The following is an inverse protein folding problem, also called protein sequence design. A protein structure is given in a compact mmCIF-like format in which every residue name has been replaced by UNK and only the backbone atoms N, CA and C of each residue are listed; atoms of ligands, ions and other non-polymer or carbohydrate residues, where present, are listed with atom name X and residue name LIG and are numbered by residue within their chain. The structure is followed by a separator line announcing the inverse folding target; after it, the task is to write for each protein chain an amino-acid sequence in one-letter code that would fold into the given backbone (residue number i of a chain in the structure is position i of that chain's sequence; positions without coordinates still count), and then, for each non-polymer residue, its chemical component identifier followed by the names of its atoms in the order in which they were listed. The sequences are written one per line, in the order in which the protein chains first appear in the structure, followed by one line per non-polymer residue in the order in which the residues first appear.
data_IF_195437285043
#
_entry.id   IF_195437285043
#
_cell.length_a   1.000
_cell.length_b   1.000
_cell.length_c   1.000
_cell.angle_alpha   90.00
_cell.angle_beta   90.00
_cell.angle_gamma   90.00
#
_symmetry.space_group_name_H-M   'P 1'
#
loop_
_entity.id
_entity.type
_entity.pdbx_description
1 polymer ?
#
# COMPACT_ATOMS: atom_id res chain seq x y z
N UNK A 1 -20.31 -25.33 -25.95
CA UNK A 1 -20.08 -24.03 -26.35
C UNK A 1 -20.92 -23.10 -25.94
N UNK A 2 -22.00 -23.23 -25.48
CA UNK A 2 -22.80 -21.27 -25.14
C UNK A 2 -22.21 -21.19 -23.95
N UNK A 3 -22.17 -22.14 -22.90
CA UNK A 3 -21.76 -21.47 -21.17
C UNK A 3 -20.32 -20.97 -21.54
N UNK A 4 -19.23 -21.65 -22.11
CA UNK A 4 -17.95 -21.48 -21.92
C UNK A 4 -17.92 -19.65 -23.01
N UNK A 5 -18.91 -19.43 -23.79
CA UNK A 5 -19.06 -18.38 -24.16
C UNK A 5 -19.35 -17.12 -22.90
N UNK A 6 -20.40 -17.22 -22.42
CA UNK A 6 -21.11 -16.70 -21.49
C UNK A 6 -20.48 -16.32 -20.49
N UNK A 7 -19.28 -17.33 -19.60
CA UNK A 7 -18.17 -17.38 -18.89
C UNK A 7 -17.18 -16.47 -19.37
N UNK A 8 -16.96 -16.53 -20.77
CA UNK A 8 -15.67 -15.56 -21.37
C UNK A 8 -16.02 -14.34 -21.12
N UNK A 9 -17.41 -14.16 -21.37
CA UNK A 9 -18.17 -12.45 -21.74
C UNK A 9 -18.51 -12.41 -20.38
N UNK A 10 -19.08 -13.00 -19.32
CA UNK A 10 -18.71 -12.18 -17.74
C UNK A 10 -17.51 -12.06 -17.60
N UNK A 11 -16.25 -12.73 -17.59
CA UNK A 11 -14.90 -12.65 -17.06
C UNK A 11 -14.35 -11.10 -17.99
N UNK A 12 -14.74 -10.96 -19.11
CA UNK A 12 -14.47 -9.92 -19.47
C UNK A 12 -15.22 -8.37 -19.28
N UNK A 13 -16.57 -8.78 -19.25
CA UNK A 13 -17.18 -7.69 -18.40
C UNK A 13 -16.43 -7.33 -17.06
N UNK A 14 -16.37 -8.11 -16.24
CA UNK A 14 -16.32 -8.03 -15.22
C UNK A 14 -14.34 -7.03 -15.07
N UNK A 15 -13.70 -7.39 -15.78
CA UNK A 15 -12.10 -7.22 -16.11
C UNK A 15 -12.72 -5.31 -16.65
N UNK A 16 -13.31 -5.41 -17.40
CA UNK A 16 -13.31 -4.18 -17.70
C UNK A 16 -13.89 -3.25 -16.96
N UNK A 17 -14.55 -3.71 -16.01
CA UNK A 17 -15.40 -2.94 -14.93
C UNK A 17 -14.59 -2.17 -13.48
N UNK A 18 -13.57 -3.51 -13.98
CA UNK A 18 -12.70 -3.54 -12.66
C UNK A 18 -11.21 -2.11 -13.09
N UNK A 19 -11.07 -2.13 -14.45
CA UNK A 19 -10.53 -1.01 -15.23
C UNK A 19 -11.22 0.00 -14.86
N UNK A 20 -12.51 0.30 -15.14
CA UNK A 20 -13.00 1.89 -15.25
C UNK A 20 -13.26 2.13 -14.08
N UNK A 21 -13.60 1.34 -12.49
CA UNK A 21 -13.39 1.56 -11.51
C UNK A 21 -11.96 1.99 -11.00
N UNK A 22 -10.70 1.18 -11.62
CA UNK A 22 -9.83 1.78 -11.13
C UNK A 22 -9.40 3.63 -11.78
N UNK A 23 -10.01 3.82 -12.47
CA UNK A 23 -9.62 4.57 -13.60
C UNK A 23 -10.22 5.96 -12.74
N UNK A 24 -11.57 5.81 -12.71
CA UNK A 24 -12.15 6.96 -11.73
C UNK A 24 -11.53 7.13 -10.41
N UNK A 25 -11.84 6.18 -9.87
CA UNK A 25 -10.79 6.47 -8.42
C UNK A 25 -9.68 7.29 -8.86
N UNK A 26 -8.87 6.88 -9.47
CA UNK A 26 -7.52 7.76 -9.75
C UNK A 26 -7.98 9.20 -10.08
N UNK A 27 -8.75 9.23 -11.04
CA UNK A 27 -8.86 10.61 -11.16
C UNK A 27 -9.85 11.28 -10.45
N UNK A 28 -9.99 10.81 -8.96
CA UNK A 28 -10.79 11.57 -8.46
C UNK A 28 -9.98 11.70 -6.89
N UNK A 29 -8.90 10.51 -6.73
CA UNK A 29 -7.38 10.77 -5.96
C UNK A 29 -6.51 11.93 -6.78
N UNK A 30 -6.23 11.97 -7.97
CA UNK A 30 -5.67 13.34 -8.37
C UNK A 30 -6.06 14.39 -8.46
N UNK A 31 -7.57 14.19 -8.43
CA UNK A 31 -8.05 15.89 -8.47
C UNK A 31 -8.14 16.78 -7.35
N UNK A 32 -7.74 16.22 -5.97
CA UNK A 32 -8.04 16.51 -4.79
C UNK A 32 -6.45 17.09 -4.54
N UNK A 33 -5.38 17.01 -4.51
CA UNK A 33 -3.77 17.19 -4.87
C UNK A 33 -3.76 18.45 -5.73
N UNK A 34 -3.52 17.96 -6.74
CA UNK A 34 -4.02 19.71 -8.28
C UNK A 34 -4.79 20.32 -7.96
N UNK A 35 -5.97 19.94 -7.09
CA UNK A 35 -6.94 21.64 -6.52
C UNK A 35 -6.42 22.21 -5.88
N UNK A 36 -5.46 21.12 -5.31
CA UNK A 36 -4.89 22.23 -3.74
C UNK A 36 -3.61 22.76 -4.27
N UNK A 37 -2.69 22.23 -5.11
CA UNK A 37 -1.68 22.68 -5.80
C UNK A 37 -1.48 24.09 -6.42
N UNK A 38 -3.18 24.05 -7.24
CA UNK A 38 -3.31 25.32 -8.13
C UNK A 38 -3.95 26.10 -7.26
N UNK A 39 -5.07 25.86 -6.42
CA UNK A 39 -5.41 26.61 -5.30
C UNK A 39 -4.54 27.61 -4.39
N UNK A 40 -3.44 26.76 -4.20
CA UNK A 40 -2.42 27.61 -3.49
C UNK A 40 -1.83 28.66 -4.31
N UNK A 41 -1.18 28.35 -5.51
CA UNK A 41 -0.51 28.94 -6.55
C UNK A 41 -1.22 30.09 -6.68
N UNK A 42 -2.94 30.62 -7.10
CA UNK A 42 -3.49 31.77 -7.15
C UNK A 42 -3.93 32.23 -5.95
N UNK A 43 -3.90 31.85 -4.40
CA UNK A 43 -3.39 32.81 -3.44
C UNK A 43 -1.85 33.36 -3.29
N UNK A 44 -0.97 32.55 -3.63
CA UNK A 44 0.38 33.25 -3.72
C UNK A 44 0.99 34.65 -4.74
N UNK A 45 -0.35 34.30 -5.94
CA UNK A 45 -0.32 35.71 -6.87
C UNK A 45 -1.42 36.46 -6.58
N UNK A 46 -2.41 36.66 -5.57
CA UNK A 46 -3.18 37.23 -5.79
C UNK A 46 -3.78 38.08 -4.44
N UNK A 47 -2.90 37.19 -3.40
CA UNK A 47 -3.37 37.96 -1.63
C UNK A 47 -1.87 38.28 -1.35
N UNK A 48 -1.77 39.06 -0.34
CA UNK A 48 -1.34 39.76 0.42
C UNK A 48 -0.75 38.71 1.06
N UNK A 49 0.22 37.92 1.69
CA UNK A 49 0.33 36.61 2.43
C UNK A 49 1.57 37.14 3.12
N UNK A 50 1.66 37.30 4.67
CA UNK A 50 2.40 36.96 5.61
C UNK A 50 3.54 36.21 5.11
N UNK A 51 4.71 36.35 5.49
CA UNK A 51 5.83 35.50 5.33
C UNK A 51 5.48 33.63 5.75
N UNK A 52 5.14 33.66 6.71
CA UNK A 52 4.41 32.91 7.87
C UNK A 52 3.52 31.74 6.68
N UNK A 53 2.66 32.84 6.55
CA UNK A 53 1.66 32.27 5.10
C UNK A 53 1.63 31.37 3.68
N UNK A 54 2.88 32.10 3.43
CA UNK A 54 3.47 32.15 2.33
C UNK A 54 4.45 30.51 2.51
N UNK A 55 5.19 30.62 3.62
CA UNK A 55 5.70 29.29 3.82
C UNK A 55 4.80 28.30 4.24
N UNK A 56 4.02 28.08 5.25
CA UNK A 56 2.86 27.03 5.22
C UNK A 56 2.18 26.90 3.45
N UNK A 57 2.10 27.56 3.20
CA UNK A 57 0.87 27.30 1.00
C UNK A 57 2.29 26.63 0.60
N UNK A 58 3.00 26.92 0.76
CA UNK A 58 4.15 26.26 -0.51
C UNK A 58 4.92 25.00 0.42
N UNK A 59 4.96 24.87 1.61
CA UNK A 59 5.16 23.51 2.04
C UNK A 59 4.04 22.77 1.72
N UNK A 60 2.63 22.84 1.81
CA UNK A 60 1.15 22.07 1.51
C UNK A 60 1.57 21.90 0.07
N UNK A 61 1.82 22.87 -1.16
CA UNK A 61 1.74 22.31 -2.20
C UNK A 61 2.76 21.25 -2.12
N UNK A 62 4.05 21.73 -1.79
CA UNK A 62 5.35 20.37 -1.54
C UNK A 62 4.80 19.36 -1.34
N UNK A 63 4.17 18.99 -0.33
CA UNK A 63 3.41 17.66 0.16
C UNK A 63 2.95 17.29 -0.84
N UNK A 64 1.75 17.76 -1.62
CA UNK A 64 0.56 17.77 -2.15
C UNK A 64 1.40 16.83 -3.65
N UNK A 65 2.46 17.59 -4.18
CA UNK A 65 3.03 17.25 -5.39
C UNK A 65 3.88 16.05 -5.16
N UNK A 66 4.64 16.17 -4.21
CA UNK A 66 5.05 14.39 -3.78
C UNK A 66 4.38 13.54 -3.75
N UNK A 67 3.05 13.94 -2.90
CA UNK A 67 1.89 13.03 -3.01
C UNK A 67 1.56 12.72 -4.22
N UNK A 68 1.37 13.23 -5.57
CA UNK A 68 1.41 12.70 -6.95
C UNK A 68 2.30 11.94 -7.31
N UNK A 69 3.76 12.49 -7.55
CA UNK A 69 4.79 11.67 -7.80
C UNK A 69 5.16 10.48 -6.91
N UNK A 70 4.24 9.89 -5.93
CA UNK A 70 4.24 8.46 -5.30
C UNK A 70 3.27 7.88 -5.72
N UNK A 71 2.26 8.20 -5.90
CA UNK A 71 1.10 7.79 -6.71
C UNK A 71 1.28 7.18 -7.86
N UNK A 72 2.00 8.00 -8.80
CA UNK A 72 2.51 7.34 -10.39
C UNK A 72 3.76 6.77 -10.07
N UNK A 73 4.55 6.17 -9.67
CA UNK A 73 5.73 6.13 -9.36
C UNK A 73 4.31 4.15 -8.81
N UNK A 74 3.92 4.26 -8.22
CA UNK A 74 2.85 3.19 -7.48
C UNK A 74 1.76 2.39 -8.82
N UNK A 75 1.66 3.20 -9.48
CA UNK A 75 0.44 3.17 -10.59
C UNK A 75 1.42 2.21 -11.69
N UNK A 76 2.62 2.91 -11.94
CA UNK A 76 3.59 2.44 -13.43
C UNK A 76 4.08 1.03 -12.46
N UNK A 77 4.42 1.00 -11.07
CA UNK A 77 4.43 -0.68 -11.08
C UNK A 77 3.56 -1.55 -10.92
N UNK A 78 2.38 -1.07 -10.05
CA UNK A 78 1.28 -1.65 -10.32
C UNK A 78 1.17 -2.40 -11.82
N UNK A 79 0.77 -1.41 -12.52
CA UNK A 79 0.94 -2.09 -13.97
C UNK A 79 2.12 -2.83 -14.42
N UNK A 80 3.42 -2.77 -14.66
CA UNK A 80 4.21 -3.37 -14.70
C UNK A 80 4.11 -4.89 -13.88
N UNK A 81 3.92 -4.68 -13.21
CA UNK A 81 4.00 -6.85 -12.15
C UNK A 81 3.10 -7.30 -12.97
N UNK A 82 2.29 -6.98 -13.82
CA UNK A 82 1.09 -7.24 -14.37
C UNK A 82 1.86 -8.33 -15.42
N UNK A 83 2.85 -7.71 -16.24
CA UNK A 83 3.54 -8.24 -17.49
C UNK A 83 5.25 -8.50 -17.44
N UNK A 84 5.42 -8.46 -15.81
CA UNK A 84 6.96 -8.65 -15.90
C UNK A 84 6.86 -10.30 -15.25
N UNK A 85 8.25 -11.03 -15.79
CA UNK A 85 8.57 -12.28 -15.73
C UNK A 85 9.56 -11.44 -14.03
N UNK A 86 9.25 -12.26 -13.30
CA UNK A 86 10.05 -12.02 -11.96
C UNK A 86 11.41 -12.42 -12.00
N UNK A 87 12.61 -12.02 -12.02
CA UNK A 87 14.03 -12.67 -11.78
C UNK A 87 14.26 -13.38 -10.35
N UNK A 88 13.29 -14.52 -10.03
CA UNK A 88 13.77 -14.59 -8.73
C UNK A 88 15.09 -15.69 -8.25
N UNK A 89 15.37 -14.81 -7.21
CA UNK A 89 16.88 -15.17 -6.95
C UNK A 89 16.43 -15.26 -4.96
N UNK A 90 17.60 -16.33 -4.70
CA UNK A 90 17.65 -16.52 -3.20
C UNK A 90 18.36 -15.55 -2.39
N UNK A 91 17.20 -14.94 -1.25
CA UNK A 91 17.77 -14.27 -0.35
C UNK A 91 17.35 -14.77 1.06
N UNK A 92 18.44 -14.02 1.97
CA UNK A 92 18.22 -14.10 3.22
C UNK A 92 17.40 -12.91 3.90
N UNK A 93 16.10 -13.72 4.56
CA UNK A 93 14.46 -12.75 4.73
C UNK A 93 15.04 -12.11 6.37
N UNK A 94 16.48 -12.73 6.97
CA UNK A 94 16.28 -11.70 8.12
C UNK A 94 17.56 -10.63 7.98
N UNK A 95 18.02 -10.53 6.74
CA UNK A 95 18.64 -9.57 6.24
C UNK A 95 18.35 -8.38 5.50
N UNK A 96 17.20 -9.03 4.15
CA UNK A 96 16.45 -8.00 3.77
C UNK A 96 15.01 -7.42 4.80
N UNK A 97 14.68 -8.24 5.93
CA UNK A 97 13.94 -7.21 7.20
C UNK A 97 14.58 -6.30 7.72
N UNK A 98 15.67 -6.70 8.29
CA UNK A 98 16.48 -5.43 8.70
C UNK A 98 16.81 -4.27 8.05
N UNK A 99 17.32 -4.72 6.46
CA UNK A 99 17.30 -3.23 5.47
C UNK A 99 16.20 -2.71 5.36
N UNK A 100 14.91 -3.15 5.28
CA UNK A 100 13.57 -3.07 5.42
C UNK A 100 13.14 -2.11 6.37
N UNK A 101 13.44 -2.48 7.19
CA UNK A 101 12.88 -1.98 8.55
C UNK A 101 14.14 -0.66 8.79
N UNK A 102 15.05 -0.30 8.71
CA UNK A 102 16.15 0.58 8.57
C UNK A 102 15.71 1.79 9.37
N UNK A 103 15.23 2.36 8.11
CA UNK A 103 14.21 3.46 8.40
C UNK A 103 12.98 4.26 9.02
N UNK A 104 12.85 2.81 9.68
CA UNK A 104 11.44 3.02 10.61
C UNK A 104 11.93 2.93 11.98
N UNK A 105 11.23 4.12 12.95
CA UNK A 105 11.05 3.92 14.38
C UNK A 105 9.79 3.02 15.20
N UNK A 106 10.16 2.72 15.67
CA UNK A 106 9.22 1.83 17.06
C UNK A 106 8.71 0.73 15.79
N UNK A 107 9.44 -0.01 15.41
CA UNK A 107 9.45 -1.39 15.05
C UNK A 107 10.13 -2.31 15.59
N UNK A 108 9.36 -3.58 16.35
CA UNK A 108 10.27 -4.83 16.71
C UNK A 108 10.33 -5.56 15.62
N UNK A 109 11.70 -6.20 15.20
CA UNK A 109 11.49 -7.36 14.28
C UNK A 109 11.76 -8.73 15.27
N UNK A 110 11.25 -9.60 15.13
CA UNK A 110 11.52 -10.94 15.69
C UNK A 110 11.15 -12.05 15.09
N UNK A 111 11.78 -13.41 15.29
CA UNK A 111 11.40 -14.79 14.65
C UNK A 111 12.94 -15.27 13.94
N UNK A 112 13.26 -16.21 13.37
CA UNK A 112 14.29 -16.49 12.63
C UNK A 112 13.93 -16.55 11.25
N UNK A 113 15.16 -15.57 10.81
CA UNK A 113 14.83 -15.59 8.99
C UNK A 113 15.35 -17.20 8.38
N UNK A 114 14.92 -16.96 7.41
CA UNK A 114 15.11 -17.94 6.45
C UNK A 114 15.55 -17.66 4.84
N UNK A 115 16.02 -18.84 3.61
CA UNK A 115 16.39 -18.28 2.59
C UNK A 115 15.00 -18.31 1.98
N UNK A 116 15.10 -16.93 1.46
CA UNK A 116 13.61 -16.95 0.54
C UNK A 116 14.09 -16.77 -1.14
N UNK A 117 13.33 -17.79 -1.92
CA UNK A 117 12.96 -17.49 -3.24
C UNK A 117 12.21 -16.27 -3.84
N UNK A 118 12.42 -15.29 -4.17
CA UNK A 118 11.91 -14.48 -4.82
C UNK A 118 12.68 -12.99 -5.56
N UNK A 119 11.57 -12.01 -5.58
CA UNK A 119 12.14 -10.86 -5.99
C UNK A 119 12.62 -9.78 -4.53
N UNK A 120 13.79 -9.72 -4.15
CA UNK A 120 14.14 -9.02 -2.66
C UNK A 120 13.53 -7.77 -2.91
N UNK A 121 13.56 -6.67 -3.96
CA UNK A 121 13.34 -5.23 -3.79
C UNK A 121 11.71 -5.41 -3.93
N UNK A 122 11.06 -6.29 -4.02
CA UNK A 122 9.15 -6.34 -4.30
C UNK A 122 9.19 -6.49 -2.98
N UNK A 123 9.87 -7.43 -2.28
CA UNK A 123 9.97 -8.27 -0.94
C UNK A 123 9.77 -6.68 0.19
N UNK A 124 11.14 -5.93 0.15
CA UNK A 124 11.37 -5.02 1.04
C UNK A 124 10.18 -4.18 0.61
N UNK A 125 9.80 -3.36 -0.66
CA UNK A 125 8.58 -2.76 -0.68
C UNK A 125 7.38 -3.48 -0.21
N UNK A 126 7.08 -4.37 -0.12
CA UNK A 126 5.50 -5.45 0.52
C UNK A 126 5.97 -4.72 1.60
N UNK A 127 7.10 -4.95 2.65
CA UNK A 127 6.91 -5.19 3.99
C UNK A 127 7.02 -3.39 4.71
N UNK A 128 7.69 -2.78 3.87
CA UNK A 128 7.90 -1.66 3.84
C UNK A 128 6.28 -1.14 3.80
N UNK A 129 5.37 -1.22 3.20
CA UNK A 129 4.07 -0.72 3.03
C UNK A 129 3.12 -1.45 3.78
N UNK A 130 3.60 -2.65 4.79
CA UNK A 130 2.80 -3.04 5.90
C UNK A 130 3.15 -2.23 7.03
N UNK A 131 4.55 -2.21 7.19
CA UNK A 131 4.48 -1.18 8.30
C UNK A 131 4.44 -0.07 8.25
N UNK A 132 4.07 1.24 7.27
CA UNK A 132 3.30 1.93 7.22
C UNK A 132 2.12 2.20 7.27
N UNK A 133 1.13 1.01 7.01
CA UNK A 133 -0.10 1.20 7.13
C UNK A 133 -0.39 0.63 8.77
N UNK A 134 0.64 -0.24 9.31
CA UNK A 134 0.43 -0.79 10.68
C UNK A 134 1.22 1.00 11.64
N UNK A 135 1.59 1.96 12.00
CA UNK A 135 2.06 2.52 12.01
C UNK A 135 1.12 3.82 12.11
N UNK A 136 -0.21 3.91 10.95
CA UNK A 136 -1.41 4.76 10.42
C UNK A 136 -2.18 4.43 11.16
N UNK A 137 -1.91 3.02 11.41
CA UNK A 137 -3.46 2.90 12.37
C UNK A 137 -3.55 2.79 13.58
N UNK A 138 -2.58 3.40 14.14
CA UNK A 138 -1.81 3.94 15.16
C UNK A 138 -1.81 2.70 16.62
N UNK A 139 -1.76 3.34 17.74
CA UNK A 139 -1.49 2.08 18.59
C UNK A 139 -0.52 2.44 19.77
N UNK A 140 -0.57 2.06 20.81
CA UNK A 140 0.58 2.43 21.99
C UNK A 140 2.08 1.97 22.31
N UNK A 141 1.56 0.67 21.22
CA UNK A 141 2.61 -0.25 21.37
C UNK A 141 3.41 -0.52 19.86
N UNK A 142 4.66 -0.68 20.16
CA UNK A 142 5.33 -1.32 18.67
C UNK A 142 4.81 -1.56 17.81
N UNK A 143 5.03 -1.38 16.78
CA UNK A 143 4.51 -2.34 15.40
C UNK A 143 5.91 -3.89 15.56
N UNK A 144 5.12 -4.79 15.28
CA UNK A 144 5.65 -5.92 15.34
C UNK A 144 5.70 -6.79 13.73
N UNK A 145 7.27 -6.81 13.20
CA UNK A 145 7.49 -7.82 12.34
C UNK A 145 7.94 -9.25 12.89
N UNK A 146 7.28 -9.99 12.53
CA UNK A 146 7.46 -11.52 13.15
C UNK A 146 8.06 -12.62 11.53
N UNK A 147 9.44 -12.76 11.96
CA UNK A 147 9.39 -13.90 10.45
C UNK A 147 9.28 -15.23 10.58
N UNK A 148 8.89 -15.96 10.02
CA UNK A 148 8.93 -17.00 9.58
C UNK A 148 9.46 -17.90 8.64
N UNK A 149 9.48 -19.40 8.25
CA UNK A 149 10.56 -19.83 7.76
C UNK A 149 9.88 -19.98 5.65
N UNK A 150 8.66 -19.30 6.04
CA UNK A 150 8.07 -18.81 4.76
C UNK A 150 7.12 -17.61 4.35
N UNK A 151 7.89 -16.77 5.07
CA UNK A 151 7.21 -15.27 5.26
C UNK A 151 7.45 -14.77 6.39
N UNK A 152 6.15 -13.90 6.47
CA UNK A 152 6.47 -12.91 7.78
C UNK A 152 4.96 -12.45 8.04
N UNK A 153 4.82 -11.98 9.19
CA UNK A 153 3.87 -11.00 9.44
C UNK A 153 4.00 -9.71 10.54
N UNK A 154 3.12 -8.79 9.73
CA UNK A 154 3.49 -7.19 10.25
C UNK A 154 1.96 -7.25 11.33
N UNK A 155 2.02 -6.95 12.37
CA UNK A 155 1.09 -7.05 13.68
C UNK A 155 1.14 -5.05 14.29
N UNK A 156 0.13 -4.75 14.28
CA UNK A 156 -0.06 -3.77 15.08
C UNK A 156 -1.21 -3.77 16.31
N UNK A 157 -1.20 -2.61 16.83
CA UNK A 157 -2.21 -2.59 18.54
C UNK A 157 -3.20 -1.61 17.69
N UNK A 158 -3.49 -1.14 16.72
CA UNK A 158 -4.12 0.16 16.17
C UNK A 158 -5.62 -0.02 16.52
N UNK A 159 -6.65 0.66 15.54
CA UNK A 159 -7.72 0.24 15.65
C UNK A 159 -8.43 -0.30 15.08
N UNK A 160 -7.94 -1.52 14.44
CA UNK A 160 -8.13 -2.37 13.63
C UNK A 160 -9.53 -2.23 12.48
N UNK A 161 -9.90 -3.83 11.70
CA UNK A 161 -10.95 -3.12 10.80
C UNK A 161 -12.19 -3.76 10.78
N UNK A 162 -13.39 -3.18 10.66
CA UNK A 162 -14.30 -4.31 10.16
C UNK A 162 -14.64 -5.22 9.36
N UNK A 163 -15.42 -6.19 9.15
CA UNK A 163 -15.27 -7.18 7.98
C UNK A 163 -15.31 -6.53 6.61
N UNK A 164 -16.77 -5.82 6.21
CA UNK A 164 -16.63 -5.05 5.48
C UNK A 164 -15.33 -4.58 4.78
N UNK A 165 -14.51 -3.92 5.74
CA UNK A 165 -13.23 -3.35 5.49
C UNK A 165 -11.99 -4.46 5.16
N UNK A 166 -12.46 -5.11 6.05
CA UNK A 166 -11.46 -6.43 5.24
C UNK A 166 -11.22 -6.58 4.40
N UNK A 167 -12.91 -7.22 3.85
CA UNK A 167 -12.98 -7.78 2.50
C UNK A 167 -12.36 -6.76 1.12
N UNK A 168 -12.37 -5.24 1.63
CA UNK A 168 -12.11 -4.26 0.54
C UNK A 168 -10.90 -4.00 0.55
N UNK A 169 -10.05 -4.17 1.98
CA UNK A 169 -8.40 -3.35 2.15
C UNK A 169 -7.98 -3.69 1.07
N UNK A 170 -8.23 -4.54 0.20
CA UNK A 170 -7.15 -4.77 -1.47
C UNK A 170 -7.39 -4.32 -2.67
N UNK A 171 -9.16 -3.64 -2.02
CA UNK A 171 -9.62 -2.75 -3.87
C UNK A 171 -8.66 -1.61 -3.92
N UNK A 172 -7.70 -1.21 -5.04
CA UNK A 172 -7.22 -0.06 -5.10
C UNK A 172 -7.41 0.99 -5.17
N UNK A 173 -7.25 2.24 -4.03
CA UNK A 173 -7.98 3.29 -3.79
C UNK A 173 -8.89 3.44 -2.90
N UNK A 174 -8.90 1.86 -1.88
CA UNK A 174 -9.65 1.98 -0.43
C UNK A 174 -9.10 2.23 0.57
N UNK A 175 -10.01 3.14 1.16
CA UNK A 175 -9.74 3.70 2.21
C UNK A 175 -10.80 3.28 3.60
N UNK A 176 -10.44 2.87 4.44
CA UNK A 176 -11.48 2.34 5.74
C UNK A 176 -12.09 3.38 6.20
N UNK A 177 -11.07 4.79 6.21
CA UNK A 177 -11.50 6.04 7.27
C UNK A 177 -11.51 7.33 6.21
N UNK A 178 -12.18 8.05 5.51
CA UNK A 178 -11.93 9.36 4.54
C UNK A 178 -11.46 10.72 5.83
N UNK A 179 -12.26 10.35 7.20
CA UNK A 179 -11.90 11.35 7.99
C UNK A 179 -10.44 10.91 8.28
N UNK A 180 -9.98 10.12 9.11
CA UNK A 180 -8.98 9.51 9.17
C UNK A 180 -7.65 10.58 8.54
N UNK A 181 -7.59 10.25 7.43
CA UNK A 181 -6.58 10.13 6.34
C UNK A 181 -6.19 12.22 5.77
N UNK A 182 -7.17 12.57 6.44
CA UNK A 182 -6.85 13.86 5.99
C UNK A 182 -5.52 14.96 6.56
N UNK A 183 -4.51 14.45 6.28
CA UNK A 183 -3.32 14.95 6.24
C UNK A 183 -1.80 14.01 6.13
N UNK A 184 -2.04 12.76 6.21
CA UNK A 184 -1.43 12.15 6.29
C UNK A 184 -1.57 10.53 5.46
N UNK A 185 -2.63 10.68 4.61
CA UNK A 185 -3.11 9.69 4.06
C UNK A 185 -2.53 8.92 2.66
N UNK A 186 -1.82 7.68 2.58
CA UNK A 186 -2.00 7.34 1.25
C UNK A 186 -2.89 7.21 0.57
N UNK A 187 -2.13 7.33 -0.99
CA UNK A 187 -3.56 6.92 -2.38
C UNK A 187 -4.48 5.74 -1.83
N UNK A 188 -4.19 4.46 -0.62
CA UNK A 188 -4.89 3.81 -1.30
C UNK A 188 -4.74 3.05 -1.94
N UNK A 189 -3.06 2.78 -2.29
CA UNK A 189 -2.95 1.77 -3.46
C UNK A 189 -1.62 1.03 -2.69
N UNK A 190 -1.28 0.82 -1.03
CA UNK A 190 -0.46 0.06 -0.58
C UNK A 190 -0.83 -1.26 -0.45
N UNK A 191 -1.83 -1.71 0.06
CA UNK A 191 -2.31 -2.87 0.24
C UNK A 191 -2.80 -3.92 -0.87
N UNK A 192 -3.31 -3.00 -2.20
CA UNK A 192 -3.00 -3.44 -3.41
C UNK A 192 -2.21 -3.99 -4.14
N UNK A 193 -0.85 -3.22 -3.74
CA UNK A 193 0.35 -3.35 -4.21
C UNK A 193 1.49 -4.66 -3.67
N UNK A 194 0.65 -5.03 -2.76
CA UNK A 194 1.24 -5.75 -1.73
C UNK A 194 0.72 -7.03 -2.06
N UNK A 195 -0.67 -6.99 -2.64
CA UNK A 195 -1.57 -8.28 -3.15
C UNK A 195 -0.75 -8.53 -4.32
N UNK A 196 -0.61 -7.98 -5.19
CA UNK A 196 0.19 -7.96 -6.56
C UNK A 196 1.85 -8.81 -6.41
N UNK A 197 2.43 -7.99 -5.90
CA UNK A 197 3.58 -8.84 -5.26
C UNK A 197 3.50 -10.20 -4.37
N UNK A 198 2.66 -10.41 -3.90
CA UNK A 198 2.53 -11.72 -3.10
C UNK A 198 1.85 -12.85 -4.37
N UNK A 199 0.77 -12.36 -5.20
CA UNK A 199 1.14 -13.12 -6.31
C UNK A 199 1.94 -12.96 -7.17
N UNK A 200 2.46 -12.31 -7.55
CA UNK A 200 3.91 -12.61 -8.39
C UNK A 200 4.63 -13.87 -7.69
N UNK A 201 4.71 -13.60 -6.18
CA UNK A 201 5.81 -14.47 -5.41
C UNK A 201 5.01 -15.90 -5.01
N UNK A 202 3.85 -16.21 -6.25
CA UNK A 202 3.05 -16.87 -5.82
C UNK A 202 2.88 -17.68 -4.41
N UNK A 203 2.59 -16.52 -3.59
CA UNK A 203 2.48 -16.32 -2.06
C UNK A 203 0.92 -15.63 -2.01
N UNK A 204 0.97 -15.70 -0.84
CA UNK A 204 -0.42 -15.61 -0.21
C UNK A 204 -0.55 -14.35 0.64
N UNK A 205 -1.50 -13.22 1.06
CA UNK A 205 -1.43 -12.04 1.50
C UNK A 205 -2.86 -12.21 2.38
N UNK A 206 -3.00 -12.28 3.49
CA UNK A 206 -4.31 -12.19 4.71
C UNK A 206 -4.40 -11.57 5.61
N UNK A 207 -5.15 -10.51 6.06
CA UNK A 207 -5.82 -9.89 7.24
C UNK A 207 -6.51 -10.49 8.25
N UNK A 208 -5.63 -10.55 9.33
CA UNK A 208 -6.54 -10.82 10.48
C UNK A 208 -6.14 -9.53 11.29
N UNK A 209 -7.83 -8.96 11.66
CA UNK A 209 -7.92 -7.50 12.34
C UNK A 209 -9.98 -7.56 13.18
N UNK A 210 -9.51 -6.82 14.48
CA UNK A 210 -10.73 -6.57 15.20
C UNK A 210 -11.00 -5.21 15.34
N UNK A 211 -11.79 -4.59 15.56
CA UNK A 211 -12.26 -3.50 15.72
C UNK A 211 -11.61 -3.31 17.63
N UNK A 212 -10.67 -2.09 17.60
CA UNK A 212 -9.84 -1.66 18.77
C UNK A 212 -9.04 -2.96 19.69
N UNK A 213 -8.56 -3.79 18.94
CA UNK A 213 -7.51 -4.86 18.83
C UNK A 213 -6.66 -5.04 17.99
N UNK A 214 -6.48 -4.47 17.29
CA UNK A 214 -5.32 -4.08 16.04
C UNK A 214 -5.51 -5.06 14.91
N UNK A 215 -4.81 -5.11 13.95
CA UNK A 215 -4.78 -5.71 12.95
C UNK A 215 -3.32 -6.35 12.36
N UNK A 216 -3.39 -7.57 12.03
CA UNK A 216 -2.17 -8.59 11.58
C UNK A 216 -2.27 -8.79 10.10
N UNK A 217 -1.25 -8.49 9.42
CA UNK A 217 -1.13 -8.59 8.19
C UNK A 217 -0.38 -9.87 7.97
N UNK A 218 0.01 -11.07 7.47
CA UNK A 218 0.09 -11.96 7.27
C UNK A 218 0.43 -12.43 5.46
N UNK A 219 1.95 -12.38 5.32
CA UNK A 219 2.03 -12.64 3.68
C UNK A 219 3.26 -14.19 4.21
N UNK A 220 2.64 -15.03 3.05
CA UNK A 220 3.40 -15.90 2.74
C UNK A 220 3.57 -16.64 1.47
N UNK A 221 4.81 -17.41 1.40
CA UNK A 221 5.14 -17.75 0.28
C UNK A 221 4.68 -19.09 0.13
N UNK A 222 4.44 -19.40 -1.62
CA UNK A 222 4.88 -20.91 -1.49
C UNK A 222 6.55 -21.27 -1.85
N UNK A 223 7.13 -21.70 -0.45
CA UNK A 223 8.38 -22.41 -0.75
C UNK A 223 8.36 -23.35 -0.93
N UNK A 224 8.53 -23.87 -2.52
CA UNK A 224 9.44 -25.01 -2.96
C UNK A 224 10.95 -24.36 -3.99
N UNK A 225 11.57 -25.43 -3.31
CA UNK A 225 13.36 -25.30 -3.61
C UNK A 225 12.93 -27.04 -4.02
#
# INVERSE_FOLDING_TARGET
MSAAIGERESALRAQTQERQALIDALAHEMRTPLTAILGGTRLLQQSRLSESQRGELLETMAREAARLSTMDERLLLLTRLDHEEAAFAPFDSRAMAEEALSVFDGVRLAGEGAEFLGERELTILLLRNLVVNAQRAGGAEPVCVTLYSNGFDVTDCGCGMTREQIARAFEPFYKADKARTRGAGGAGLGLSLCRKIARLHRGNIRIESEIGKGTRVCYRFETTL
#
